data_IF_508223961958
#
_entry.id   IF_508223961958
#
_cell.length_a   1.000
_cell.length_b   1.000
_cell.length_c   1.000
_cell.angle_alpha   90.00
_cell.angle_beta   90.00
_cell.angle_gamma   90.00
#
_symmetry.space_group_name_H-M   'P 1'
#
loop_
_entity.id
_entity.type
_entity.pdbx_description
1 polymer ?
#
# COMPACT_ATOMS: atom_id res chain seq x y z
N UNK A 1 -0.56 -0.30 15.19
CA UNK A 1 -1.34 -0.99 15.39
C UNK A 1 -1.54 -2.28 16.07
N UNK A 2 -2.03 -2.60 17.18
CA UNK A 2 -1.92 -4.28 17.94
C UNK A 2 -3.32 -4.63 17.23
N UNK A 3 -3.01 -5.97 16.65
CA UNK A 3 -3.96 -7.18 16.41
C UNK A 3 -3.79 -8.52 17.27
N UNK A 4 -4.51 -9.04 17.82
CA UNK A 4 -4.17 -10.39 17.80
C UNK A 4 -3.73 -10.97 16.87
N UNK A 5 -2.79 -11.62 16.25
CA UNK A 5 -2.17 -12.18 15.34
C UNK A 5 -2.83 -13.78 14.96
N UNK A 6 -3.68 -14.02 15.75
CA UNK A 6 -4.25 -15.22 15.56
C UNK A 6 -5.85 -14.60 14.85
N UNK A 7 -6.22 -14.04 14.73
CA UNK A 7 -7.35 -13.53 13.49
C UNK A 7 -7.07 -12.46 12.49
N UNK A 8 -5.65 -12.01 12.43
CA UNK A 8 -5.54 -11.01 11.65
C UNK A 8 -5.96 -11.77 10.55
N UNK A 9 -5.87 -12.54 9.57
CA UNK A 9 -6.21 -12.95 8.17
C UNK A 9 -7.66 -12.55 7.82
N UNK A 10 -8.46 -12.92 8.97
CA UNK A 10 -10.00 -12.88 9.13
C UNK A 10 -10.31 -11.51 8.86
N UNK A 11 -9.70 -10.60 9.36
CA UNK A 11 -10.01 -9.28 9.99
C UNK A 11 -9.59 -8.65 8.78
N UNK A 12 -7.98 -8.40 8.52
CA UNK A 12 -8.03 -8.00 7.00
C UNK A 12 -9.00 -8.44 6.00
N UNK A 13 -9.51 -9.48 5.56
CA UNK A 13 -9.95 -9.97 4.66
C UNK A 13 -11.44 -9.16 5.04
N UNK A 14 -11.97 -9.55 5.98
CA UNK A 14 -13.21 -8.46 6.29
C UNK A 14 -13.68 -6.81 6.36
N UNK A 15 -12.34 -6.58 6.80
CA UNK A 15 -12.18 -5.22 6.02
C UNK A 15 -11.65 -4.56 4.61
N UNK A 16 -10.87 -5.74 3.82
CA UNK A 16 -10.81 -5.37 2.80
C UNK A 16 -12.51 -5.42 2.21
N UNK A 17 -13.19 -6.36 2.20
CA UNK A 17 -14.50 -6.22 1.77
C UNK A 17 -15.46 -5.22 1.96
N UNK A 18 -15.05 -4.52 3.17
CA UNK A 18 -15.68 -3.61 4.21
C UNK A 18 -15.55 -2.39 2.82
N UNK A 19 -14.50 -2.40 2.56
CA UNK A 19 -13.39 -1.14 2.33
C UNK A 19 -14.18 -1.07 0.27
N UNK A 20 -13.96 -2.36 -0.47
CA UNK A 20 -14.45 -2.03 -1.46
C UNK A 20 -15.82 -2.20 -1.53
N UNK A 21 -16.82 -2.33 -0.91
CA UNK A 21 -17.95 -1.92 -0.63
C UNK A 21 -18.07 -0.61 -0.39
N UNK A 22 -18.35 -0.07 0.33
CA UNK A 22 -17.75 1.94 0.70
C UNK A 22 -17.15 2.67 0.20
N UNK A 23 -15.80 1.97 -0.79
CA UNK A 23 -15.31 2.97 -1.60
C UNK A 23 -15.82 2.77 -3.01
N UNK A 24 -16.28 1.33 -2.95
CA UNK A 24 -17.04 1.39 -4.65
C UNK A 24 -18.62 2.22 -4.63
N UNK A 25 -18.96 2.40 -3.44
CA UNK A 25 -20.20 3.26 -3.61
C UNK A 25 -19.64 4.71 -3.69
N UNK A 26 -19.01 5.01 -3.59
CA UNK A 26 -18.63 6.35 -3.14
C UNK A 26 -17.67 7.15 -4.36
N UNK A 27 -17.08 5.98 -5.29
CA UNK A 27 -16.17 6.26 -6.62
C UNK A 27 -16.77 6.27 -7.96
N UNK A 28 -17.77 5.28 -7.49
CA UNK A 28 -18.93 4.88 -8.96
C UNK A 28 -17.70 4.22 -9.87
N UNK A 29 -17.52 4.56 -10.89
CA UNK A 29 -16.78 3.82 -12.37
C UNK A 29 -15.28 4.55 -12.43
N UNK A 30 -15.09 5.42 -11.51
CA UNK A 30 -13.66 6.39 -10.97
C UNK A 30 -12.17 5.43 -10.93
N UNK A 31 -11.58 4.93 -11.29
CA UNK A 31 -10.10 3.59 -11.27
C UNK A 31 -9.56 4.51 -9.93
N UNK A 32 -9.09 3.17 -9.29
CA UNK A 32 -8.74 3.47 -7.82
C UNK A 32 -8.16 2.30 -8.12
N UNK A 33 -6.44 2.02 -6.66
CA UNK A 33 -5.77 1.37 -6.83
C UNK A 33 -5.49 1.69 -5.07
N UNK A 34 -6.33 0.50 -4.41
CA UNK A 34 -5.44 0.21 -2.85
C UNK A 34 -4.30 -0.88 -2.24
N UNK A 35 -3.47 -0.53 -2.45
CA UNK A 35 -2.42 -1.86 -1.85
C UNK A 35 -2.18 -1.56 -0.34
N UNK A 36 -2.30 -2.86 0.40
CA UNK A 36 -2.38 -3.35 1.29
C UNK A 36 -0.95 -4.00 2.10
N UNK A 37 0.17 -3.52 2.44
CA UNK A 37 1.28 -3.51 2.97
C UNK A 37 1.21 -3.93 4.82
N UNK A 38 1.53 -4.89 5.26
CA UNK A 38 1.82 -5.38 6.18
C UNK A 38 2.87 -5.86 6.67
N UNK A 39 3.40 -4.60 7.51
CA UNK A 39 4.91 -4.99 8.34
C UNK A 39 4.88 -5.88 9.56
N UNK A 40 5.96 -6.59 9.38
CA UNK A 40 5.96 -7.34 10.11
C UNK A 40 5.43 -8.98 10.14
N UNK A 41 4.93 -8.70 8.44
CA UNK A 41 4.27 -10.30 7.60
C UNK A 41 5.03 -9.94 6.43
N UNK A 42 4.42 -9.63 5.60
CA UNK A 42 4.64 -9.46 3.72
C UNK A 42 4.97 -8.06 3.79
N UNK A 43 5.00 -6.79 4.23
CA UNK A 43 5.06 -5.71 3.83
C UNK A 43 5.89 -5.63 2.68
N UNK A 44 7.58 -5.68 3.02
CA UNK A 44 8.42 -5.33 1.98
C UNK A 44 8.60 -6.45 0.71
N UNK A 45 8.50 -7.79 0.85
CA UNK A 45 8.50 -8.89 0.15
C UNK A 45 7.25 -9.12 -0.86
N UNK A 46 6.14 -8.98 -0.11
CA UNK A 46 4.85 -9.61 -0.22
C UNK A 46 4.31 -10.81 -0.54
N UNK A 47 4.47 -11.43 -1.82
CA UNK A 47 3.86 -12.77 -2.46
C UNK A 47 4.91 -13.31 -2.11
N UNK A 48 6.04 -13.11 -2.68
CA UNK A 48 7.36 -13.43 -2.34
C UNK A 48 8.11 -13.20 -0.89
N UNK A 49 7.92 -13.22 0.19
CA UNK A 49 7.89 -13.72 1.84
C UNK A 49 8.27 -14.86 1.67
N UNK A 50 9.48 -15.51 1.86
CA UNK A 50 9.36 -16.60 2.57
C UNK A 50 9.23 -16.98 3.44
N UNK A 51 9.29 -16.10 4.64
CA UNK A 51 8.78 -16.63 6.12
C UNK A 51 7.11 -16.41 6.21
N UNK A 52 6.54 -17.24 6.82
CA UNK A 52 5.06 -17.73 6.79
C UNK A 52 4.58 -17.01 8.02
N UNK A 53 5.85 -17.28 9.00
CA UNK A 53 5.22 -17.09 10.36
C UNK A 53 5.19 -15.70 10.92
N UNK A 54 4.31 -14.58 11.70
CA UNK A 54 4.16 -13.59 11.96
C UNK A 54 5.51 -13.62 13.49
N UNK A 55 6.08 -13.37 13.82
CA UNK A 55 6.99 -13.23 14.85
C UNK A 55 6.66 -12.22 16.02
N UNK A 56 5.73 -11.09 15.64
CA UNK A 56 5.89 -10.20 16.64
C UNK A 56 4.08 -10.14 17.35
N UNK A 57 3.97 -9.63 18.10
CA UNK A 57 3.30 -8.97 18.54
C UNK A 57 2.23 -7.96 18.28
N UNK A 58 2.92 -6.87 17.62
CA UNK A 58 2.54 -6.02 17.33
C UNK A 58 2.47 -5.68 15.34
N UNK A 59 1.96 -5.54 14.35
CA UNK A 59 2.27 -4.93 13.20
C UNK A 59 1.56 -3.56 12.92
N UNK A 60 2.54 -3.36 11.67
CA UNK A 60 2.18 -1.56 11.21
C UNK A 60 1.67 -2.15 9.73
N UNK A 61 0.16 -1.39 9.27
CA UNK A 61 -0.46 -1.70 8.27
C UNK A 61 -0.31 -0.74 7.88
N UNK A 62 0.38 -0.22 6.05
CA UNK A 62 0.44 0.76 5.54
C UNK A 62 -1.09 0.11 4.29
N UNK A 63 -1.95 1.56 3.50
CA UNK A 63 -2.28 1.45 2.65
C UNK A 63 -1.93 2.59 1.76
N UNK A 64 -1.69 2.05 0.98
CA UNK A 64 -1.07 3.22 -0.36
C UNK A 64 -2.92 2.96 -1.32
N UNK A 65 -3.39 4.51 -1.35
CA UNK A 65 -4.07 4.63 -1.71
C UNK A 65 -3.63 5.62 -3.64
N UNK A 66 -4.33 5.14 -4.33
CA UNK A 66 -3.78 5.46 -5.99
C UNK A 66 -4.97 5.84 -6.66
N UNK A 67 -5.10 6.90 -6.75
CA UNK A 67 -6.27 7.35 -8.05
C UNK A 67 -6.37 8.81 -8.76
N UNK A 68 -6.97 9.21 -10.03
CA UNK A 68 -6.52 9.89 -10.82
C UNK A 68 -6.60 11.18 -10.43
N UNK A 69 -7.00 11.80 -8.88
CA UNK A 69 -7.01 12.88 -8.26
C UNK A 69 -6.43 12.74 -6.75
N UNK A 70 -5.63 13.52 -6.60
CA UNK A 70 -5.50 13.60 -4.86
C UNK A 70 -6.94 14.17 -4.34
N UNK A 71 -7.41 14.55 -4.45
CA UNK A 71 -8.94 14.61 -3.56
C UNK A 71 -9.62 13.23 -3.22
N UNK A 72 -9.86 12.89 -4.38
CA UNK A 72 -10.32 11.09 -4.55
C UNK A 72 -9.40 10.29 -3.69
N UNK A 73 -7.95 10.11 -4.02
CA UNK A 73 -7.21 9.79 -3.13
C UNK A 73 -7.14 9.52 -1.73
N UNK A 74 -7.57 11.40 -1.40
CA UNK A 74 -7.27 11.32 0.42
C UNK A 74 -8.79 11.29 0.67
N UNK A 75 -10.30 10.78 0.22
CA UNK A 75 -11.39 10.83 0.05
C UNK A 75 -11.20 9.20 0.40
N UNK A 76 -10.75 8.54 -0.06
CA UNK A 76 -10.74 6.78 -0.40
C UNK A 76 -9.82 6.63 0.91
N UNK A 77 -8.68 7.35 1.38
CA UNK A 77 -7.99 7.03 2.43
C UNK A 77 -8.52 7.27 3.71
N UNK A 78 -9.30 8.45 3.27
CA UNK A 78 -10.40 8.88 5.03
C UNK A 78 -11.04 8.04 5.10
N UNK A 79 -11.71 7.27 4.38
CA UNK A 79 -12.37 6.04 4.60
C UNK A 79 -12.59 4.90 4.90
N UNK A 80 -10.69 4.31 4.31
CA UNK A 80 -10.21 3.22 4.82
C UNK A 80 -9.79 3.36 5.97
N UNK A 81 -9.26 4.76 6.57
CA UNK A 81 -8.95 4.94 8.08
C UNK A 81 -10.12 4.95 9.05
N UNK A 82 -11.13 4.96 8.51
CA UNK A 82 -12.32 4.60 9.43
C UNK A 82 -12.53 3.75 9.57
N UNK A 83 -12.57 3.25 8.33
CA UNK A 83 -13.08 2.16 8.75
C UNK A 83 -12.31 0.55 9.13
N UNK A 84 -10.79 0.61 9.04
CA UNK A 84 -10.11 0.36 10.00
C UNK A 84 -9.97 0.37 11.80
N UNK A 85 -10.52 1.51 11.96
CA UNK A 85 -11.01 1.97 13.25
C UNK A 85 -11.98 1.27 14.00
N UNK A 86 -13.37 1.31 13.24
CA UNK A 86 -14.64 0.75 13.53
C UNK A 86 -14.68 -0.82 13.13
N UNK A 87 -13.89 -1.44 12.42
CA UNK A 87 -13.93 -2.92 11.77
C UNK A 87 -13.96 -3.38 13.39
N UNK A 88 -14.15 -4.65 13.28
CA UNK A 88 -14.38 -5.44 14.76
C UNK A 88 -13.98 -6.24 14.50
N UNK A 89 -13.03 -6.47 15.63
CA UNK A 89 -11.64 -7.98 15.41
C UNK A 89 -12.27 -9.19 15.98
N UNK A 90 -12.29 -10.10 15.23
CA UNK A 90 -13.30 -11.38 15.98
C UNK A 90 -12.08 -12.04 17.00
N UNK A 91 -13.61 -12.24 17.35
CA UNK A 91 -13.27 -12.46 19.43
C UNK A 91 -12.45 -11.59 19.93
N UNK A 92 -12.69 -10.06 20.01
CA UNK A 92 -12.31 -9.30 20.56
C UNK A 92 -13.24 -8.68 21.52
N UNK A 93 -13.51 -8.39 22.46
CA UNK A 93 -14.48 -8.69 23.50
C UNK A 93 -14.34 -6.70 23.90
N UNK A 94 -13.33 -6.02 23.33
CA UNK A 94 -13.37 -4.58 23.63
C UNK A 94 -13.87 -3.58 23.44
N UNK A 95 -14.06 -2.56 23.64
CA UNK A 95 -14.88 -1.40 23.11
C UNK A 95 -14.31 -1.18 22.13
N UNK A 96 -12.40 -0.91 21.88
CA UNK A 96 -12.54 -0.50 21.02
C UNK A 96 -11.34 -1.03 20.49
N UNK A 97 -10.92 -1.23 19.05
CA UNK A 97 -10.65 -1.40 18.33
C UNK A 97 -9.26 -1.27 18.73
N UNK A 98 -7.80 -2.34 18.78
CA UNK A 98 -6.63 -2.30 19.37
C UNK A 98 -5.76 -1.38 18.12
N UNK A 99 -6.18 -0.58 17.19
CA UNK A 99 -5.74 -0.01 16.17
C UNK A 99 -5.60 1.19 16.80
N UNK A 100 -4.06 2.07 16.38
CA UNK A 100 -3.67 3.15 16.79
C UNK A 100 -2.78 3.86 15.67
N UNK A 101 -2.87 5.41 15.39
CA UNK A 101 -2.36 5.69 14.42
C UNK A 101 -0.92 6.51 14.79
N UNK A 102 -0.47 6.37 13.99
CA UNK A 102 1.14 7.12 14.59
C UNK A 102 1.14 8.65 14.27
N UNK A 103 0.17 8.91 13.31
CA UNK A 103 0.03 10.38 12.82
C UNK A 103 -1.55 10.77 13.56
N UNK A 104 -1.46 12.09 13.39
CA UNK A 104 -2.96 12.52 13.40
C UNK A 104 -2.98 13.86 12.59
N UNK A 105 -3.63 14.36 11.35
CA UNK A 105 -4.19 13.29 10.87
C UNK A 105 -3.74 11.77 10.25
N UNK A 106 -4.50 10.50 9.86
CA UNK A 106 -3.69 9.60 9.53
C UNK A 106 -3.09 9.12 7.95
N UNK A 107 -4.08 9.96 7.35
CA UNK A 107 -3.73 10.08 6.09
C UNK A 107 -2.50 11.15 5.55
N UNK A 108 -2.06 10.66 4.62
CA UNK A 108 -0.94 11.43 4.28
C UNK A 108 -0.61 11.57 2.96
N UNK A 109 -1.08 12.96 2.12
CA UNK A 109 -1.24 13.55 0.84
C UNK A 109 0.29 13.35 0.62
N UNK A 110 0.95 12.52 -0.82
CA UNK A 110 2.31 12.08 -1.32
C UNK A 110 2.77 12.69 -2.65
N UNK A 111 1.31 12.99 -2.52
CA UNK A 111 1.84 13.87 -4.30
C UNK A 111 1.65 13.01 -5.67
N UNK A 112 1.84 12.79 -6.58
CA UNK A 112 2.06 11.99 -8.37
C UNK A 112 2.87 10.62 -7.73
N UNK A 113 2.21 9.98 -8.11
CA UNK A 113 3.24 8.29 -8.28
C UNK A 113 3.45 8.42 -9.82
N UNK A 114 4.44 8.17 -9.72
CA UNK A 114 4.90 7.72 -10.82
C UNK A 114 5.20 6.46 -11.18
N UNK A 115 4.74 5.73 -12.59
CA UNK A 115 4.88 4.39 -12.93
C UNK A 115 6.02 3.86 -14.40
N UNK A 116 7.06 2.84 -14.06
CA UNK A 116 8.24 2.79 -14.74
C UNK A 116 7.78 2.07 -15.93
N UNK A 117 7.33 2.96 -17.10
CA UNK A 117 6.56 2.44 -18.41
C UNK A 117 7.43 1.88 -19.44
N UNK A 118 8.64 2.19 -19.71
CA UNK A 118 9.68 1.59 -20.64
C UNK A 118 10.92 1.58 -20.19
N UNK A 119 10.88 0.34 -20.64
CA UNK A 119 12.85 0.05 -20.23
C UNK A 119 12.77 -1.17 -21.72
N UNK A 120 13.64 -0.61 -22.21
CA UNK A 120 14.56 -1.08 -23.69
C UNK A 120 16.11 -1.37 -23.51
N UNK A 121 16.71 -2.42 -23.78
CA UNK A 121 17.85 -2.24 -23.73
C UNK A 121 18.35 -2.52 -25.30
N UNK A 122 19.37 -1.43 -25.88
CA UNK A 122 20.01 -1.10 -26.34
C UNK A 122 21.06 -2.43 -26.94
N UNK A 123 21.19 -2.78 -27.79
CA UNK A 123 21.84 -3.66 -28.11
C UNK A 123 22.59 -3.33 -29.97
N UNK A 124 23.90 -3.09 -29.70
CA UNK A 124 24.56 -2.15 -30.39
C UNK A 124 25.23 -3.28 -31.58
N UNK A 125 25.58 -3.42 -33.09
CA UNK A 125 26.12 -4.12 -33.51
C UNK A 125 27.27 -4.32 -33.36
N UNK A 126 28.11 -2.99 -32.98
CA UNK A 126 29.44 -3.23 -32.02
C UNK A 126 29.19 -2.66 -30.93
N UNK A 127 30.25 -3.24 -29.46
CA UNK A 127 29.94 -2.73 -27.97
C UNK A 127 30.27 -1.20 -28.37
N UNK A 128 31.38 -0.69 -29.08
CA UNK A 128 31.37 0.58 -29.31
C UNK A 128 31.45 1.48 -30.56
N UNK A 129 30.05 1.28 -31.05
CA UNK A 129 29.51 1.93 -31.72
C UNK A 129 28.70 3.03 -31.58
N UNK A 130 28.02 2.99 -30.04
CA UNK A 130 27.46 4.23 -29.53
C UNK A 130 28.07 5.21 -28.57
N UNK A 131 29.23 5.22 -28.82
CA UNK A 131 30.30 6.01 -28.22
C UNK A 131 30.99 6.93 -29.72
N UNK A 132 31.72 7.85 -29.77
CA UNK A 132 32.55 8.73 -30.24
C UNK A 132 33.08 9.82 -29.52
N UNK A 133 34.66 8.85 -29.63
CA UNK A 133 35.51 9.96 -28.89
C UNK A 133 36.42 11.02 -29.70
N UNK A 134 36.34 11.82 -29.35
CA UNK A 134 36.69 13.19 -29.99
C UNK A 134 37.80 13.56 -29.04
N UNK A 135 39.08 14.39 -29.54
CA UNK A 135 40.21 14.98 -28.60
C UNK A 135 40.00 16.12 -29.16
N UNK A 136 40.17 17.45 -28.37
CA UNK A 136 40.80 18.33 -28.41
C UNK A 136 42.24 18.61 -27.71
N UNK A 137 42.50 19.54 -28.61
CA UNK A 137 44.10 19.94 -28.20
C UNK A 137 44.11 21.38 -27.58
N UNK A 138 44.25 21.20 -26.25
CA UNK A 138 44.32 22.73 -25.27
C UNK A 138 45.66 23.16 -25.19
#
# INVERSE_FOLDING_TARGET
MMTTIADLDNWLKQLDDNIKIRVGAMVGNRPYEIVTRVYGRNGVMGALEPEKAVGGHEIFILWDVISPSQELSHAIAASVSHLAVHNPIPKWHGLISGVAFPYSPPELDRGPVYEFHLNHVLVPDSPTSLFRTEFEEV
#
